data_IF_679932275939
#
_entry.id   IF_679932275939
#
_cell.length_a   1.000
_cell.length_b   1.000
_cell.length_c   1.000
_cell.angle_alpha   90.00
_cell.angle_beta   90.00
_cell.angle_gamma   90.00
#
_symmetry.space_group_name_H-M   'P 1'
#
loop_
_entity.id
_entity.type
_entity.pdbx_description
1 polymer ?
#
# COMPACT_ATOMS: atom_id res chain seq x y z
N UNK A 1 9.89 2.05 15.41
CA UNK A 1 9.04 0.65 14.71
C UNK A 1 7.79 1.43 15.16
N UNK A 2 7.08 1.70 14.09
CA UNK A 2 5.60 2.20 14.36
C UNK A 2 5.09 1.30 15.09
N UNK A 3 3.88 1.70 15.65
CA UNK A 3 3.08 0.79 16.54
C UNK A 3 2.52 -0.34 15.31
N UNK A 4 1.91 -1.80 15.41
CA UNK A 4 1.61 -2.47 14.67
C UNK A 4 0.19 -2.09 14.24
N UNK A 5 0.04 -1.62 15.86
CA UNK A 5 -1.56 -0.97 16.20
C UNK A 5 -2.36 0.26 15.45
N UNK A 6 -1.05 0.91 14.77
CA UNK A 6 -1.44 2.10 13.84
C UNK A 6 -1.73 1.19 12.32
N UNK A 7 -0.56 0.45 12.13
CA UNK A 7 -0.90 0.08 10.77
C UNK A 7 -1.74 -1.22 10.58
N UNK A 8 -2.21 -2.19 11.73
CA UNK A 8 -3.24 -2.72 11.76
C UNK A 8 -4.88 -1.89 11.17
N UNK A 9 -5.04 -0.90 12.20
CA UNK A 9 -6.25 -0.08 11.93
C UNK A 9 -6.40 0.77 10.25
N UNK A 10 -4.87 1.29 9.85
CA UNK A 10 -4.89 1.72 8.52
C UNK A 10 -4.95 0.06 7.93
N UNK A 11 -4.75 -0.81 7.90
CA UNK A 11 -5.24 -1.85 6.84
C UNK A 11 -6.94 -2.36 6.99
N UNK A 12 -7.69 -2.34 8.25
CA UNK A 12 -8.33 -2.53 8.30
C UNK A 12 -9.75 -1.70 8.14
N UNK A 13 -9.21 -0.43 7.63
CA UNK A 13 -9.71 0.47 7.33
C UNK A 13 -9.89 0.45 5.64
N UNK A 14 -8.48 0.27 4.86
CA UNK A 14 -8.62 -0.28 3.52
C UNK A 14 -9.49 -1.66 3.49
N UNK A 15 -9.45 -2.16 4.12
CA UNK A 15 -10.10 -3.43 3.93
C UNK A 15 -11.74 -3.12 3.84
N UNK A 16 -12.27 -2.71 5.01
CA UNK A 16 -13.71 -1.95 5.40
C UNK A 16 -14.18 -1.57 3.69
N UNK A 17 -13.22 -0.61 3.44
CA UNK A 17 -13.63 0.47 2.31
C UNK A 17 -13.84 -0.44 1.10
N UNK A 18 -12.63 -1.36 0.31
CA UNK A 18 -12.44 -1.86 -0.62
C UNK A 18 -13.33 -3.33 -0.69
N UNK A 19 -13.79 -4.11 0.35
CA UNK A 19 -14.11 -5.41 0.31
C UNK A 19 -15.72 -5.34 -0.39
N UNK A 20 -16.29 -4.29 0.11
CA UNK A 20 -17.96 -4.37 -0.14
C UNK A 20 -18.16 -3.94 -2.29
N UNK A 21 -16.90 -3.40 -2.46
CA UNK A 21 -16.61 -3.35 -4.19
C UNK A 21 -16.09 -4.06 -4.79
N UNK A 22 -15.69 -5.34 -4.36
CA UNK A 22 -14.99 -6.11 -4.86
C UNK A 22 -16.00 -6.95 -5.41
N UNK A 23 -15.99 -8.11 -6.35
CA UNK A 23 -17.11 -8.92 -6.27
C UNK A 23 -16.98 -9.97 -5.23
N UNK A 24 -17.93 -10.87 -5.12
CA UNK A 24 -18.01 -12.09 -4.51
C UNK A 24 -17.08 -13.31 -4.15
N UNK A 25 -16.47 -13.38 -5.32
CA UNK A 25 -15.57 -14.73 -5.88
C UNK A 25 -13.69 -13.81 -5.66
N UNK A 26 -13.86 -12.48 -5.12
CA UNK A 26 -12.55 -11.95 -5.22
C UNK A 26 -11.95 -11.69 -3.78
N UNK A 27 -11.07 -12.46 -3.52
CA UNK A 27 -10.23 -12.49 -1.91
C UNK A 27 -9.28 -11.46 -2.20
N UNK A 28 -9.21 -10.73 -1.16
CA UNK A 28 -7.83 -9.53 -0.80
C UNK A 28 -6.94 -9.74 0.19
N UNK A 29 -5.29 -9.99 -0.25
CA UNK A 29 -3.88 -10.27 0.45
C UNK A 29 -3.81 -9.31 0.40
N UNK A 30 -3.63 -8.65 1.98
CA UNK A 30 -2.57 -6.89 2.12
C UNK A 30 -1.39 -8.12 2.48
N UNK A 31 -0.29 -7.23 1.69
CA UNK A 31 1.31 -7.37 2.61
C UNK A 31 1.93 -5.96 2.82
N UNK A 32 2.19 -5.86 4.10
CA UNK A 32 3.09 -4.31 4.75
C UNK A 32 3.79 -4.93 5.01
N UNK A 33 5.28 -3.90 3.84
CA UNK A 33 6.24 -3.89 4.20
C UNK A 33 7.01 -2.34 4.88
N UNK A 34 7.00 -2.61 6.05
CA UNK A 34 7.52 -1.39 7.23
C UNK A 34 8.54 -0.77 6.66
N UNK A 35 9.37 0.28 6.73
CA UNK A 35 10.40 1.06 6.84
C UNK A 35 10.51 1.39 8.46
N UNK A 36 11.83 1.45 8.63
CA UNK A 36 12.48 2.12 10.12
C UNK A 36 12.60 3.41 9.82
N UNK A 37 13.12 3.57 9.21
CA UNK A 37 12.73 5.22 8.37
C UNK A 37 11.29 5.36 8.09
N UNK A 38 10.72 6.36 8.54
CA UNK A 38 9.49 6.25 8.17
C UNK A 38 8.37 6.00 7.00
N UNK A 39 7.82 5.86 6.96
CA UNK A 39 7.32 5.60 5.41
C UNK A 39 6.73 3.74 5.26
N UNK A 40 6.67 2.86 4.56
CA UNK A 40 6.83 1.80 3.85
C UNK A 40 5.57 1.58 2.33
N UNK A 41 5.22 -0.18 2.95
CA UNK A 41 4.60 -0.16 1.38
C UNK A 41 3.56 -0.99 1.41
N UNK A 42 2.32 -1.01 1.13
CA UNK A 42 1.24 -1.88 1.54
C UNK A 42 0.84 -2.56 -0.04
N UNK A 43 1.09 -3.68 -0.86
CA UNK A 43 0.67 -4.41 -1.76
C UNK A 43 -0.71 -4.79 -1.41
N UNK A 44 -1.68 -4.90 -2.51
CA UNK A 44 -3.09 -5.05 -1.47
C UNK A 44 -3.12 -5.92 -3.17
N UNK A 45 -3.39 -7.17 -3.12
CA UNK A 45 -3.75 -8.06 -3.85
C UNK A 45 -5.18 -8.35 -4.11
N UNK A 46 -5.68 -8.67 -5.39
CA UNK A 46 -6.64 -9.08 -5.35
C UNK A 46 -7.03 -10.02 -6.53
N UNK A 47 -6.97 -11.29 -6.29
CA UNK A 47 -7.78 -12.59 -7.08
C UNK A 47 -9.20 -13.27 -6.89
N UNK A 48 -9.51 -14.45 -7.62
CA UNK A 48 -10.22 -15.09 -7.56
C UNK A 48 -10.18 -16.10 -6.70
N UNK A 49 -10.71 -16.80 -5.71
CA UNK A 49 -10.65 -18.14 -4.97
C UNK A 49 -10.02 -17.33 -3.68
N UNK A 50 -9.14 -16.32 -3.84
CA UNK A 50 -8.30 -16.03 -2.52
C UNK A 50 -9.07 -15.72 -1.29
N UNK A 51 -8.45 -16.15 -0.14
CA UNK A 51 -9.08 -15.83 1.23
C UNK A 51 -8.79 -14.51 1.99
N UNK A 52 -9.59 -13.80 2.29
CA UNK A 52 -9.17 -12.22 2.88
C UNK A 52 -8.02 -12.49 4.25
N UNK A 53 -6.58 -12.05 3.88
CA UNK A 53 -5.47 -12.35 4.97
C UNK A 53 -4.66 -10.83 5.20
N UNK A 54 -4.33 -10.71 6.05
CA UNK A 54 -2.82 -9.60 5.99
C UNK A 54 -2.00 -10.15 6.51
N UNK A 55 -0.86 -10.03 6.07
CA UNK A 55 0.95 -9.93 6.67
C UNK A 55 1.79 -8.98 6.89
N UNK A 56 2.23 -8.65 7.79
CA UNK A 56 3.11 -7.96 8.34
C UNK A 56 4.89 -7.88 8.08
N UNK A 57 5.72 -7.56 7.15
CA UNK A 57 6.78 -8.37 7.22
C UNK A 57 8.29 -7.93 8.08
N UNK A 58 8.76 -8.20 7.90
CA UNK A 58 10.16 -7.88 8.62
C UNK A 58 10.83 -6.31 8.45
N UNK A 59 11.03 -5.24 9.00
CA UNK A 59 11.31 -4.08 8.75
C UNK A 59 12.53 -3.54 7.86
N UNK A 60 12.28 -3.10 6.93
CA UNK A 60 13.47 -2.88 6.21
C UNK A 60 14.10 -1.07 6.54
N UNK A 61 15.19 -1.02 6.29
CA UNK A 61 15.69 0.14 6.55
C UNK A 61 15.22 1.27 5.58
N UNK A 62 14.72 1.56 4.45
CA UNK A 62 14.02 2.06 4.00
C UNK A 62 12.81 2.14 3.07
N UNK A 63 12.10 2.93 2.30
CA UNK A 63 11.26 2.29 1.43
C UNK A 63 12.04 1.96 0.35
N UNK A 64 13.41 2.51 -0.30
CA UNK A 64 13.77 2.23 -2.03
C UNK A 64 14.27 0.75 -1.36
N UNK A 65 14.71 0.15 -0.44
CA UNK A 65 14.94 -1.09 -0.38
C UNK A 65 14.29 -2.00 -0.53
N UNK A 66 12.81 -1.74 0.15
CA UNK A 66 11.54 -2.52 -0.39
C UNK A 66 11.24 -2.61 -1.52
N UNK A 67 11.26 -1.19 -2.20
CA UNK A 67 11.03 -1.18 -3.95
C UNK A 67 11.81 -2.13 -4.02
N UNK A 68 13.06 -2.51 -3.64
CA UNK A 68 14.05 -3.15 -4.48
C UNK A 68 13.47 -5.11 -5.04
N UNK A 69 12.47 -5.58 -3.82
CA UNK A 69 12.15 -7.08 -3.56
C UNK A 69 10.76 -6.56 -4.11
N UNK A 70 10.32 -5.55 -4.10
CA UNK A 70 8.52 -5.14 -5.01
C UNK A 70 8.43 -5.16 -5.45
N UNK A 71 8.63 -5.52 -6.82
CA UNK A 71 8.26 -4.74 -8.34
C UNK A 71 7.72 -3.81 -8.12
N UNK A 72 7.43 -2.70 -8.66
CA UNK A 72 6.58 -1.73 -9.37
C UNK A 72 6.93 -0.95 -10.53
N UNK A 73 5.83 -0.49 -10.98
CA UNK A 73 6.04 0.08 -12.58
C UNK A 73 5.63 1.44 -12.56
N UNK A 74 5.66 2.37 -11.59
CA UNK A 74 5.17 3.67 -11.23
C UNK A 74 6.91 4.50 -11.58
N UNK A 75 8.14 3.95 -10.99
CA UNK A 75 9.40 4.56 -11.18
C UNK A 75 10.41 3.69 -11.67
N UNK A 76 11.01 3.61 -13.16
CA UNK A 76 11.60 2.58 -13.88
C UNK A 76 13.32 2.93 -14.07
N UNK A 77 13.64 2.31 -14.39
CA UNK A 77 15.73 2.65 -14.01
C UNK A 77 16.43 2.75 -12.22
N UNK A 78 17.51 3.33 -12.43
CA UNK A 78 17.71 3.49 -10.79
C UNK A 78 16.87 3.81 -9.92
N UNK A 79 16.31 3.03 -8.62
CA UNK A 79 15.73 3.70 -7.59
C UNK A 79 16.62 4.52 -6.57
N UNK A 80 18.18 4.24 -6.30
CA UNK A 80 18.74 4.59 -4.91
C UNK A 80 18.73 6.25 -5.14
N UNK A 81 18.61 6.91 -5.61
CA UNK A 81 18.27 8.46 -5.55
C UNK A 81 16.99 9.31 -5.53
N UNK A 82 15.85 8.14 -5.75
CA UNK A 82 14.72 8.18 -5.25
C UNK A 82 14.01 8.49 -4.21
N UNK A 83 13.56 10.01 -3.66
CA UNK A 83 12.82 10.42 -2.65
C UNK A 83 11.50 10.05 -2.50
N UNK A 84 10.66 9.20 -1.71
CA UNK A 84 9.24 9.31 -2.16
C UNK A 84 8.63 9.89 -0.94
N UNK A 85 7.88 11.40 -1.72
CA UNK A 85 7.09 11.86 -0.24
C UNK A 85 5.78 11.81 -0.54
N UNK A 86 5.18 11.62 0.28
CA UNK A 86 3.38 11.52 0.04
C UNK A 86 3.72 10.43 -0.25
N UNK A 87 1.74 9.54 -0.34
CA UNK A 87 1.38 8.52 -0.73
C UNK A 87 1.48 8.54 -2.16
N UNK A 88 2.55 7.83 -2.66
CA UNK A 88 2.54 7.37 -4.31
C UNK A 88 1.68 5.70 -4.02
N UNK A 89 0.28 5.80 -5.23
CA UNK A 89 -0.30 4.64 -5.60
C UNK A 89 -0.15 4.26 -6.94
N UNK A 90 0.16 2.95 -6.79
CA UNK A 90 0.15 2.56 -8.56
C UNK A 90 -0.81 0.95 -8.17
N UNK A 91 -1.62 1.36 -9.59
CA UNK A 91 -2.68 0.40 -9.56
C UNK A 91 -1.89 -0.37 -10.59
N UNK A 92 -2.18 -1.63 -10.42
CA UNK A 92 -1.51 -2.69 -12.04
C UNK A 92 -2.40 -3.70 -11.80
N UNK A 93 -2.59 -4.80 -12.63
CA UNK A 93 -3.32 -5.62 -13.18
C UNK A 93 -4.30 -6.67 -12.08
N UNK A 94 -3.70 -7.32 -11.12
CA UNK A 94 -4.29 -7.67 -9.74
C UNK A 94 -4.15 -7.44 -8.31
N UNK A 95 -2.72 -6.00 -8.50
CA UNK A 95 -2.70 -5.09 -7.43
C UNK A 95 -2.77 -3.83 -7.40
N UNK A 96 -3.08 -3.47 -6.04
CA UNK A 96 -2.71 -1.96 -5.66
C UNK A 96 -1.20 -1.70 -4.88
N UNK A 97 -0.50 -1.10 -5.56
CA UNK A 97 0.83 -0.69 -4.22
C UNK A 97 0.38 0.61 -3.55
N UNK A 98 0.56 1.01 -2.55
CA UNK A 98 0.61 2.03 -1.57
C UNK A 98 2.29 2.18 -1.37
N UNK A 99 2.71 3.22 -1.94
CA UNK A 99 4.23 3.24 -1.44
C UNK A 99 3.84 5.02 -0.26
N UNK A 100 4.02 4.65 0.71
CA UNK A 100 4.33 5.55 1.92
C UNK A 100 5.81 6.12 2.46
N UNK A 101 5.50 7.33 1.45
CA UNK A 101 7.06 8.15 1.55
C UNK A 101 7.11 8.23 3.20
N UNK A 102 8.63 8.80 3.48
CA UNK A 102 9.18 8.98 4.70
C UNK A 102 8.52 10.10 5.50
N UNK A 103 7.63 11.34 4.89
CA UNK A 103 6.76 12.30 5.69
C UNK A 103 4.88 12.19 5.98
N UNK A 104 4.87 10.57 5.93
CA UNK A 104 3.62 9.98 5.45
C UNK A 104 2.97 8.94 6.92
N UNK A 105 2.13 10.08 7.36
CA UNK A 105 1.29 8.86 8.17
C UNK A 105 0.27 8.07 8.05
N UNK A 106 0.15 6.64 8.88
CA UNK A 106 -0.68 5.32 8.95
C UNK A 106 -1.82 5.80 9.77
N UNK A 107 -2.73 6.86 9.39
CA UNK A 107 -3.51 6.98 10.21
C UNK A 107 -4.99 6.60 9.57
N UNK A 108 -5.99 6.03 10.20
CA UNK A 108 -7.49 5.48 10.08
C UNK A 108 -7.92 7.24 8.82
N UNK A 109 -7.45 8.43 9.02
CA UNK A 109 -7.68 9.04 7.59
C UNK A 109 -6.78 9.40 7.16
N UNK A 110 -5.49 9.17 6.49
CA UNK A 110 -4.91 8.73 5.42
C UNK A 110 -5.38 7.52 4.92
N UNK A 111 -5.63 6.69 5.69
CA UNK A 111 -6.13 5.36 4.49
C UNK A 111 -7.39 5.61 3.48
N UNK A 112 -8.22 6.53 4.52
CA UNK A 112 -9.36 7.25 3.83
C UNK A 112 -9.30 7.82 2.40
N UNK A 113 -7.83 8.84 2.73
CA UNK A 113 -7.69 9.41 1.68
C UNK A 113 -6.90 8.88 0.59
N UNK A 114 -6.14 7.88 0.61
CA UNK A 114 -5.41 6.96 -0.17
C UNK A 114 -6.05 5.76 -1.13
N UNK A 115 -7.38 5.49 -0.36
CA UNK A 115 -8.23 4.56 -1.21
C UNK A 115 -9.21 5.49 -1.72
N UNK A 116 -9.52 6.60 -0.82
CA UNK A 116 -10.49 7.76 -1.62
C UNK A 116 -9.61 8.12 -3.33
N UNK A 117 -8.62 8.05 -3.77
CA UNK A 117 -7.36 8.30 -4.94
C UNK A 117 -7.93 7.20 -5.40
N UNK A 118 -7.79 5.79 -5.12
CA UNK A 118 -8.10 4.61 -6.21
C UNK A 118 -9.60 4.54 -6.24
N UNK A 119 -10.52 5.13 -5.26
CA UNK A 119 -11.68 4.63 -6.18
C UNK A 119 -12.17 6.10 -6.68
N UNK A 120 -11.72 7.18 -7.00
CA UNK A 120 -11.88 8.34 -7.28
C UNK A 120 -10.41 9.10 -7.88
N UNK A 121 -10.28 8.69 -8.95
CA UNK A 121 -8.85 8.51 -9.99
C UNK A 121 -9.46 9.96 -10.49
N UNK A 122 -7.84 11.08 -10.32
CA UNK A 122 -8.27 12.54 -10.58
C UNK A 122 -8.30 12.55 -12.16
N UNK A 123 -9.37 12.96 -12.64
CA UNK A 123 -9.65 13.29 -14.45
C UNK A 123 -7.81 13.56 -14.73
N UNK A 124 -7.85 12.65 -15.77
CA UNK A 124 -6.28 13.26 -16.52
C UNK A 124 -6.53 14.58 -17.84
N UNK A 125 -6.31 15.41 -17.18
CA UNK A 125 -6.74 16.50 -18.00
C UNK A 125 -5.30 16.54 -19.40
#
# INVERSE_FOLDING_TARGET
MKDRNIINKYIEKIQKVLKPRLRRDIGMNIIVYPAKMQGGVVEVKLESGLQDDYSVKDTYETVNEILKVVPQRLVSGNIDGVTFGGTNISMEENRILFIKGEDTDWSEGDADKDIGKVLNPPKRR
#
